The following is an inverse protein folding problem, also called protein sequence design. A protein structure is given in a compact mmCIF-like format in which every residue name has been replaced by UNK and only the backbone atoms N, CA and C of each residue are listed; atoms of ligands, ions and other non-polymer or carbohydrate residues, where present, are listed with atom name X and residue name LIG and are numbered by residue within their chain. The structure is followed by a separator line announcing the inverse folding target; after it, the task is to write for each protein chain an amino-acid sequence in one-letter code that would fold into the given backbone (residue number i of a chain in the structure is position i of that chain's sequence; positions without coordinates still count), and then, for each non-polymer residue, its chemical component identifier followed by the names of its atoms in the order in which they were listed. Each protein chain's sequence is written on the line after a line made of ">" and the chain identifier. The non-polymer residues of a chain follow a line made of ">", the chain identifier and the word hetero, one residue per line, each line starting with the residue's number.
data_IF_568009482051
#
_entry.id   IF_568009482051
#
_cell.length_a   1.000
_cell.length_b   1.000
_cell.length_c   1.000
_cell.angle_alpha   90.00
_cell.angle_beta   90.00
_cell.angle_gamma   90.00
#
_symmetry.space_group_name_H-M   'P 1'
#
loop_
_entity.id
_entity.type
_entity.pdbx_description
1 polymer ?
#
# COMPACT_ATOMS: atom_id res chain seq x y z
N UNK A 1 27.68 -4.66 -34.75
CA UNK A 1 27.64 -3.57 -33.85
C UNK A 1 26.57 -2.73 -34.01
N UNK A 2 25.88 -2.33 -34.79
CA UNK A 2 25.07 -1.01 -34.89
C UNK A 2 23.56 -1.49 -34.33
N UNK A 3 23.60 -3.21 -34.39
CA UNK A 3 22.53 -3.70 -33.44
C UNK A 3 22.60 -4.10 -31.97
N UNK A 4 23.90 -3.99 -31.57
CA UNK A 4 24.05 -3.48 -30.16
C UNK A 4 23.81 -2.63 -29.44
N UNK A 5 24.19 -1.13 -29.95
CA UNK A 5 23.90 0.03 -29.93
C UNK A 5 22.45 0.56 -30.06
N UNK A 6 21.60 0.05 -30.92
CA UNK A 6 20.09 -0.13 -31.12
C UNK A 6 19.85 -0.38 -29.64
N UNK A 7 20.06 -1.77 -29.58
CA UNK A 7 19.62 -2.64 -28.20
C UNK A 7 19.91 -1.49 -26.73
N UNK A 8 20.84 -1.34 -26.72
CA UNK A 8 21.15 -0.61 -25.27
C UNK A 8 20.25 1.06 -25.36
N UNK A 9 20.12 1.79 -26.91
CA UNK A 9 19.52 2.53 -26.63
C UNK A 9 17.90 2.24 -26.32
N UNK A 10 17.20 0.79 -26.90
CA UNK A 10 16.55 0.77 -26.87
C UNK A 10 15.94 0.50 -24.91
N UNK A 11 16.86 0.11 -24.41
CA UNK A 11 17.04 -0.84 -23.20
C UNK A 11 16.96 0.83 -21.76
N UNK A 12 17.83 1.28 -22.51
CA UNK A 12 18.22 3.01 -21.87
C UNK A 12 16.32 3.67 -21.75
N UNK A 13 15.63 3.71 -23.13
CA UNK A 13 14.40 4.45 -23.38
C UNK A 13 13.20 3.82 -22.07
N UNK A 14 13.35 2.36 -22.43
CA UNK A 14 12.33 1.71 -21.48
C UNK A 14 12.52 2.18 -20.04
N UNK A 15 13.86 2.24 -19.80
CA UNK A 15 14.27 2.68 -18.32
C UNK A 15 13.40 4.23 -18.00
N UNK A 16 14.05 4.50 -18.88
CA UNK A 16 13.41 6.20 -18.60
C UNK A 16 11.53 6.09 -18.46
N UNK A 17 11.18 5.60 -19.34
CA UNK A 17 9.70 5.55 -19.62
C UNK A 17 9.12 4.90 -17.97
N UNK A 18 9.55 4.07 -17.67
CA UNK A 18 9.53 3.27 -16.10
C UNK A 18 9.80 4.05 -15.26
N UNK A 19 11.15 4.51 -15.12
CA UNK A 19 11.10 5.79 -14.45
C UNK A 19 10.00 7.23 -13.69
N UNK A 20 9.61 7.14 -15.52
CA UNK A 20 8.35 8.53 -15.45
C UNK A 20 7.17 7.93 -14.99
N UNK A 21 7.05 6.71 -15.50
CA UNK A 21 5.98 6.24 -14.79
C UNK A 21 5.26 6.09 -13.50
N UNK A 22 6.80 5.56 -12.54
CA UNK A 22 7.19 5.57 -11.61
C UNK A 22 7.08 6.72 -10.70
N UNK A 23 7.52 7.55 -11.62
CA UNK A 23 7.09 9.07 -10.78
C UNK A 23 5.88 9.67 -11.04
N UNK A 24 5.10 9.86 -11.92
CA UNK A 24 3.63 9.80 -12.10
C UNK A 24 2.84 9.15 -10.70
N UNK A 25 3.02 7.62 -10.89
CA UNK A 25 2.23 7.06 -9.73
C UNK A 25 2.41 7.66 -8.44
N UNK A 26 3.70 7.70 -8.24
CA UNK A 26 3.77 8.35 -6.69
C UNK A 26 3.28 9.96 -6.29
N UNK A 27 3.33 10.83 -7.53
CA UNK A 27 2.48 11.83 -7.87
C UNK A 27 0.64 11.76 -7.24
N UNK A 28 0.52 11.11 -8.23
CA UNK A 28 -0.91 10.59 -8.20
C UNK A 28 -1.42 10.65 -6.89
N UNK A 29 -0.45 9.43 -6.02
CA UNK A 29 -0.81 9.24 -4.78
C UNK A 29 -0.70 10.38 -3.51
N UNK A 30 0.48 11.46 -4.14
CA UNK A 30 0.27 12.58 -2.87
C UNK A 30 -0.45 13.60 -3.45
N UNK A 31 -0.94 13.76 -4.78
CA UNK A 31 -2.59 14.21 -4.89
C UNK A 31 -3.29 14.34 -3.89
N UNK A 32 -4.45 15.55 -3.85
CA UNK A 32 -5.29 15.44 -2.80
C UNK A 32 -6.04 14.27 -2.69
N UNK A 33 -6.39 13.99 -3.95
CA UNK A 33 -7.68 13.01 -4.40
C UNK A 33 -6.95 11.30 -4.21
N UNK A 34 -5.95 11.23 -4.00
CA UNK A 34 -4.80 10.48 -3.80
C UNK A 34 -4.66 9.76 -2.16
N UNK A 35 -4.27 10.96 -1.97
CA UNK A 35 -3.55 10.88 -0.59
C UNK A 35 -5.24 10.54 0.63
N UNK A 36 -6.09 11.02 -0.05
CA UNK A 36 -7.25 11.16 0.46
C UNK A 36 -7.65 9.62 0.60
N UNK A 37 -7.78 9.42 -1.05
CA UNK A 37 -8.21 7.40 -1.12
C UNK A 37 -7.45 6.54 -0.04
N UNK A 38 -5.87 6.57 -0.22
CA UNK A 38 -5.16 6.17 0.91
C UNK A 38 -5.51 6.03 2.38
N UNK A 39 -5.70 7.50 2.57
CA UNK A 39 -6.13 7.55 4.21
C UNK A 39 -7.05 7.03 4.66
N UNK A 40 -8.19 7.31 3.44
CA UNK A 40 -9.51 6.37 3.64
C UNK A 40 -9.29 4.87 3.86
N UNK A 41 -8.63 4.10 2.71
CA UNK A 41 -8.76 2.75 2.64
C UNK A 41 -7.74 2.18 4.01
N UNK A 42 -6.05 2.94 4.49
CA UNK A 42 -6.23 2.98 5.59
C UNK A 42 -6.56 2.85 7.34
N UNK A 43 -7.46 3.71 7.50
CA UNK A 43 -8.28 4.56 8.15
C UNK A 43 -9.47 2.83 8.10
N UNK A 44 -9.80 2.53 7.14
CA UNK A 44 -10.89 1.66 7.06
C UNK A 44 -10.02 -0.05 7.80
N UNK A 45 -8.83 -0.22 7.56
CA UNK A 45 -8.19 -1.50 7.96
C UNK A 45 -8.19 -1.44 8.90
N UNK A 46 -7.58 -0.18 9.82
CA UNK A 46 -7.26 0.37 11.09
C UNK A 46 -9.00 -0.35 11.92
N UNK A 47 -9.95 0.27 11.29
CA UNK A 47 -10.92 0.19 11.98
C UNK A 47 -11.63 -1.60 11.97
N UNK A 48 -11.40 -2.10 10.96
CA UNK A 48 -11.13 -3.58 11.11
C UNK A 48 -10.52 -4.21 11.84
N UNK A 49 -9.54 -3.81 12.40
CA UNK A 49 -8.30 -4.69 12.99
C UNK A 49 -8.98 -4.31 14.61
N UNK A 50 -9.23 -3.32 14.69
CA UNK A 50 -10.30 -2.98 15.95
C UNK A 50 -11.04 -3.46 16.34
N UNK A 51 -12.06 -3.69 15.87
CA UNK A 51 -12.74 -4.65 15.84
C UNK A 51 -12.75 -6.01 15.77
N UNK A 52 -11.70 -6.65 15.16
CA UNK A 52 -11.40 -8.25 15.40
C UNK A 52 -10.51 -7.87 16.95
N UNK A 53 -10.31 -6.73 17.64
CA UNK A 53 -9.75 -6.98 18.89
C UNK A 53 -10.63 -6.88 19.90
N UNK A 54 -11.48 -6.41 19.65
CA UNK A 54 -12.60 -6.12 20.49
C UNK A 54 -13.31 -7.60 20.57
N UNK A 55 -13.24 -7.84 19.47
CA UNK A 55 -14.15 -9.34 19.17
C UNK A 55 -13.14 -10.40 20.65
N UNK A 56 -12.15 -10.46 19.81
CA UNK A 56 -11.44 -11.53 20.50
C UNK A 56 -10.78 -11.57 22.15
N UNK A 57 -11.57 -10.18 22.60
CA UNK A 57 -11.22 -9.65 23.97
C UNK A 57 -12.32 -10.45 24.23
N UNK A 58 -13.75 -9.70 23.92
CA UNK A 58 -15.01 -10.42 24.30
C UNK A 58 -15.20 -12.03 24.30
N UNK A 59 -14.38 -12.60 23.41
CA UNK A 59 -14.86 -14.66 23.59
C UNK A 59 -13.44 -14.54 24.76
N UNK A 60 -12.43 -13.95 24.58
CA UNK A 60 -11.66 -14.31 25.73
C UNK A 60 -12.54 -14.18 27.25
N UNK A 61 -13.23 -12.91 27.53
CA UNK A 61 -13.58 -12.66 28.41
C UNK A 61 -14.98 -13.91 29.11
N UNK A 62 -15.48 -14.31 27.96
CA UNK A 62 -16.48 -16.14 28.13
C UNK A 62 -15.71 -17.38 28.11
N UNK A 63 -14.38 -17.02 27.14
CA UNK A 63 -14.39 -18.19 28.03
C UNK A 63 -13.29 -18.61 29.08
N UNK A 64 -12.07 -17.16 29.62
CA UNK A 64 -11.75 -17.24 30.91
C UNK A 64 -12.34 -15.90 31.69
N UNK A 65 -13.16 -15.56 32.47
CA UNK A 65 -13.63 -14.52 33.40
C UNK A 65 -12.69 -13.98 33.93
N UNK A 66 -12.10 -15.09 34.51
CA UNK A 66 -10.82 -14.73 36.12
C UNK A 66 -9.30 -13.94 35.16
N UNK A 67 -9.54 -14.26 34.29
CA UNK A 67 -7.92 -13.58 33.61
C UNK A 67 -7.72 -12.47 33.28
N UNK A 68 -8.82 -11.26 33.36
CA UNK A 68 -8.81 -9.77 33.13
C UNK A 68 -8.58 -9.05 34.06
N UNK A 69 -7.11 -8.62 34.06
CA UNK A 69 -6.05 -8.03 35.05
C UNK A 69 -6.60 -6.58 34.29
#
# INVERSE_FOLDING_TARGET
>A
MIEIHSMEAAKARLRIRRAEHSLKCANDLLDEEGGVALNLALCSRIRAAQRHLIEARARLMTIDPARTN
#
